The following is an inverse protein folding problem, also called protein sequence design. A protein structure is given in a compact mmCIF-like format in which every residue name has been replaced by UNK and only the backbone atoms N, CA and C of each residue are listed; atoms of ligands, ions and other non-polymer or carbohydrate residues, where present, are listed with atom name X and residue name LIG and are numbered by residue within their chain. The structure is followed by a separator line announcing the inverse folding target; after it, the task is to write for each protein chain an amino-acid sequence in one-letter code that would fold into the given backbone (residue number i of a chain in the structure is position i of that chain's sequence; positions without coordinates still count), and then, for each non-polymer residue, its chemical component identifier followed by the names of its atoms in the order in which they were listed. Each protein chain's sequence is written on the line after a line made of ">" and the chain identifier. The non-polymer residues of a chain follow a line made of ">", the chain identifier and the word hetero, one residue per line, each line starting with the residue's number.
data_IF_936537507354
#
_entry.id   IF_936537507354
#
_cell.length_a   1.000
_cell.length_b   1.000
_cell.length_c   1.000
_cell.angle_alpha   90.00
_cell.angle_beta   90.00
_cell.angle_gamma   90.00
#
_symmetry.space_group_name_H-M   'P 1'
#
loop_
_entity.id
_entity.type
_entity.pdbx_description
1 polymer ?
#
# COMPACT_ATOMS: atom_id res chain seq x y z
N UNK A 1 -0.18 2.17 -31.24
CA UNK A 1 -0.65 1.38 -30.78
C UNK A 1 -1.85 2.47 -29.71
N UNK A 2 -2.93 2.31 -29.40
CA UNK A 2 -3.69 3.16 -28.95
C UNK A 2 -3.69 2.77 -27.35
N UNK A 3 -3.65 3.69 -26.39
CA UNK A 3 -4.21 3.60 -24.97
C UNK A 3 -5.15 2.57 -24.43
N UNK A 4 -6.45 2.36 -25.32
CA UNK A 4 -7.71 1.48 -25.39
C UNK A 4 -7.71 0.39 -25.73
N UNK A 5 -6.59 0.12 -26.15
CA UNK A 5 -6.38 -1.33 -26.58
C UNK A 5 -5.91 -2.52 -25.62
N UNK A 6 -5.27 -1.40 -24.63
CA UNK A 6 -4.65 -1.83 -23.58
C UNK A 6 -6.03 -2.54 -22.15
N UNK A 7 -6.75 -1.95 -21.94
CA UNK A 7 -8.13 -2.72 -21.54
C UNK A 7 -9.49 -3.04 -22.04
N UNK A 8 -10.21 -3.70 -21.22
CA UNK A 8 -12.09 -3.97 -22.17
C UNK A 8 -12.20 -3.31 -20.95
N UNK A 9 -13.76 -2.41 -21.30
CA UNK A 9 -14.73 -1.49 -20.63
C UNK A 9 -15.87 -2.81 -20.46
N UNK A 10 -16.25 -2.67 -19.30
CA UNK A 10 -18.02 -2.85 -19.15
C UNK A 10 -18.60 -1.80 -19.42
N UNK A 11 -19.30 -2.21 -20.22
CA UNK A 11 -20.11 -0.71 -20.66
C UNK A 11 -21.18 -0.26 -19.87
N UNK A 12 -21.46 -1.03 -18.92
CA UNK A 12 -23.15 -1.00 -18.08
C UNK A 12 -22.80 -0.21 -16.61
N UNK A 13 -22.02 -0.06 -16.04
CA UNK A 13 -21.69 0.65 -14.99
C UNK A 13 -20.62 1.59 -14.52
N UNK A 14 -21.00 2.74 -15.52
CA UNK A 14 -20.07 4.18 -15.72
C UNK A 14 -20.86 4.35 -15.53
N UNK A 15 -22.09 5.29 -15.16
CA UNK A 15 -23.22 6.41 -14.52
C UNK A 15 -22.79 6.73 -13.25
N UNK A 16 -22.37 7.90 -12.86
CA UNK A 16 -22.19 8.29 -11.43
C UNK A 16 -21.04 8.40 -10.86
N UNK A 17 -19.87 7.87 -12.16
CA UNK A 17 -18.48 8.60 -11.61
C UNK A 17 -17.82 9.76 -11.54
N UNK A 18 -18.82 10.91 -11.66
CA UNK A 18 -18.02 12.49 -11.96
C UNK A 18 -17.34 12.96 -10.47
N UNK A 19 -15.86 13.22 -10.38
CA UNK A 19 -15.49 13.27 -9.65
C UNK A 19 -15.18 12.37 -8.39
N UNK A 20 -15.73 11.05 -8.93
CA UNK A 20 -15.02 9.56 -8.02
C UNK A 20 -13.40 9.83 -7.78
N UNK A 21 -13.41 9.09 -6.13
CA UNK A 21 -12.03 8.99 -6.31
C UNK A 21 -11.25 7.81 -6.76
N UNK A 22 -9.93 8.34 -7.42
CA UNK A 22 -9.45 7.06 -8.19
C UNK A 22 -8.51 6.36 -7.27
N UNK A 23 -9.02 5.48 -6.37
CA UNK A 23 -7.97 4.50 -5.26
C UNK A 23 -7.22 3.87 -6.33
N UNK A 24 -5.69 3.51 -5.84
CA UNK A 24 -5.27 2.88 -6.81
C UNK A 24 -3.77 1.77 -6.00
N UNK A 25 -3.82 1.18 -5.60
CA UNK A 25 -3.08 -0.04 -5.28
C UNK A 25 -2.06 -1.35 -6.26
N UNK A 26 -0.84 -1.09 -6.38
CA UNK A 26 -0.67 -2.18 -7.27
C UNK A 26 0.41 -3.63 -6.46
N UNK A 27 0.87 -4.70 -6.56
CA UNK A 27 1.36 -5.16 -5.92
C UNK A 27 2.30 -5.56 -6.31
N UNK A 28 3.86 -5.23 -6.34
CA UNK A 28 5.44 -5.87 -6.80
C UNK A 28 6.23 -4.56 -6.03
N UNK A 29 5.89 -3.40 -5.84
CA UNK A 29 7.13 -2.91 -5.33
C UNK A 29 7.19 -2.92 -4.12
N UNK A 30 7.06 -2.10 -2.41
CA UNK A 30 7.26 -1.96 -1.72
C UNK A 30 5.93 -1.40 -0.58
N UNK A 31 5.52 -2.20 -0.02
CA UNK A 31 4.57 -2.32 0.87
C UNK A 31 4.63 -2.69 2.60
N UNK A 32 5.77 -2.35 3.26
CA UNK A 32 6.03 -2.74 4.66
C UNK A 32 4.98 -3.12 5.32
N UNK A 33 4.26 -3.77 5.99
CA UNK A 33 3.57 -4.36 6.76
C UNK A 33 2.83 -4.75 5.97
N UNK A 34 2.59 -5.05 4.63
CA UNK A 34 1.70 -5.43 3.50
C UNK A 34 0.50 -4.19 4.21
N UNK A 35 0.48 -2.64 4.11
CA UNK A 35 -0.55 -2.33 4.62
C UNK A 35 -1.45 -1.72 3.81
N UNK A 36 -0.71 -1.60 2.27
CA UNK A 36 -1.68 -1.22 1.19
C UNK A 36 -2.62 -2.46 0.55
N UNK A 37 -2.03 -3.70 1.13
CA UNK A 37 -2.69 -5.03 0.52
C UNK A 37 -3.81 -4.97 1.59
N UNK A 38 -3.70 -4.93 2.55
CA UNK A 38 -4.33 -5.66 3.93
C UNK A 38 -5.76 -4.07 3.54
N UNK A 39 -5.58 -3.35 3.50
CA UNK A 39 -6.18 -1.86 3.52
C UNK A 39 -7.39 -2.31 1.74
N UNK A 40 -6.26 -2.75 0.72
CA UNK A 40 -7.19 -3.01 -0.15
C UNK A 40 -8.56 -4.48 0.09
N UNK A 41 -7.74 -5.28 0.42
CA UNK A 41 -8.54 -6.52 0.68
C UNK A 41 -9.54 -6.18 1.62
N UNK A 42 -9.17 -5.40 2.29
CA UNK A 42 -10.67 -4.58 2.81
C UNK A 42 -11.44 -4.15 2.40
N UNK A 43 -11.27 -2.91 1.41
CA UNK A 43 -12.03 -2.51 0.57
C UNK A 43 -12.92 -3.09 0.03
N UNK A 44 -12.42 -4.54 -0.70
CA UNK A 44 -12.99 -5.27 -1.72
C UNK A 44 -13.87 -6.77 -0.83
N UNK A 45 -13.52 -6.61 0.39
CA UNK A 45 -14.41 -7.52 1.53
C UNK A 45 -15.38 -7.23 1.80
N UNK A 46 -15.57 -5.41 2.61
CA UNK A 46 -16.34 -4.77 3.30
C UNK A 46 -17.43 -3.91 1.84
N UNK A 47 -17.21 -4.02 1.07
CA UNK A 47 -17.89 -3.29 0.14
C UNK A 47 -18.47 -4.07 -1.15
N UNK A 48 -19.61 -4.03 -1.45
CA UNK A 48 -20.27 -4.48 -2.75
C UNK A 48 -19.35 -3.56 -3.97
N UNK A 49 -18.90 -4.71 -4.91
CA UNK A 49 -17.91 -3.51 -5.99
C UNK A 49 -18.28 -4.61 -6.93
N UNK A 50 -18.38 -3.72 -8.67
CA UNK A 50 -18.65 -4.29 -9.93
C UNK A 50 -17.33 -3.46 -10.70
N UNK A 51 -16.98 -4.76 -11.77
CA UNK A 51 -15.76 -4.40 -12.44
C UNK A 51 -16.35 -3.55 -13.62
N UNK A 52 -15.34 -2.17 -13.85
CA UNK A 52 -15.50 -1.13 -14.63
C UNK A 52 -14.57 -1.84 -15.48
N UNK A 53 -13.57 -1.87 -15.86
CA UNK A 53 -12.60 -2.47 -16.50
C UNK A 53 -11.24 -3.70 -16.23
N UNK A 54 -11.06 -4.37 -17.20
CA UNK A 54 -10.08 -5.24 -17.16
C UNK A 54 -8.94 -4.88 -18.23
N UNK A 55 -7.37 -4.83 -17.67
CA UNK A 55 -6.49 -4.55 -18.26
C UNK A 55 -6.01 -5.97 -18.56
N UNK A 56 -5.35 -5.66 -19.79
CA UNK A 56 -4.30 -6.83 -20.46
C UNK A 56 -3.07 -7.37 -19.67
N UNK A 57 -3.19 -8.07 -19.28
CA UNK A 57 -2.61 -9.33 -18.10
C UNK A 57 -1.04 -9.57 -18.96
N UNK A 58 -1.52 -10.52 -20.02
CA UNK A 58 -0.61 -10.92 -21.11
C UNK A 58 0.60 -10.24 -21.66
N UNK A 59 -0.04 -8.89 -21.65
CA UNK A 59 0.82 -7.86 -22.38
C UNK A 59 1.65 -6.84 -21.04
N UNK A 60 1.04 -7.47 -20.21
CA UNK A 60 1.53 -6.38 -19.27
C UNK A 60 2.73 -6.91 -17.97
N UNK A 61 2.53 -8.57 -17.71
CA UNK A 61 3.01 -9.25 -17.06
C UNK A 61 3.96 -10.11 -17.43
N UNK A 62 4.91 -10.33 -16.86
CA UNK A 62 6.07 -11.56 -17.37
C UNK A 62 5.21 -12.54 -16.39
N UNK A 63 5.07 -13.61 -17.04
CA UNK A 63 4.67 -14.80 -16.03
C UNK A 63 5.79 -15.60 -15.59
N UNK A 64 6.74 -15.62 -16.20
CA UNK A 64 8.40 -16.24 -15.68
C UNK A 64 8.99 -15.49 -14.54
N UNK A 65 8.34 -14.53 -13.98
CA UNK A 65 8.83 -13.86 -13.18
C UNK A 65 7.53 -13.71 -11.97
N UNK A 66 6.44 -14.12 -12.14
CA UNK A 66 5.26 -14.01 -11.18
C UNK A 66 4.27 -15.67 -11.56
N UNK A 67 5.15 -16.50 -11.69
CA UNK A 67 3.84 -17.70 -12.32
C UNK A 67 2.73 -18.10 -11.27
N UNK A 68 1.81 -17.89 -11.85
CA UNK A 68 0.68 -18.00 -11.12
C UNK A 68 0.63 -19.56 -11.15
N UNK A 69 -0.83 -19.71 -10.01
CA UNK A 69 -0.89 -20.54 -9.37
C UNK A 69 -1.57 -21.95 -10.28
N UNK A 70 -1.54 -23.11 -10.42
CA UNK A 70 -2.51 -23.88 -11.11
C UNK A 70 -2.56 -25.37 -9.84
N UNK A 71 -3.71 -25.96 -10.11
CA UNK A 71 -3.81 -27.42 -9.40
C UNK A 71 -4.16 -28.40 -9.96
N UNK A 72 -3.37 -29.11 -10.02
CA UNK A 72 -2.95 -30.48 -10.43
C UNK A 72 -3.61 -31.36 -9.00
N UNK A 73 -4.51 -32.13 -10.08
CA UNK A 73 -5.52 -33.26 -9.25
C UNK A 73 -5.76 -34.35 -9.94
N UNK A 74 -5.96 -35.31 -9.21
CA UNK A 74 -6.69 -36.79 -10.48
C UNK A 74 -5.80 -36.93 -11.89
N UNK A 75 -4.47 -36.15 -12.19
CA UNK A 75 -3.84 -36.46 -13.28
C UNK A 75 -4.63 -35.51 -14.15
N UNK A 76 -5.21 -34.11 -13.75
CA UNK A 76 -5.54 -33.55 -15.27
C UNK A 76 -5.57 -31.99 -14.17
N UNK A 77 -4.91 -30.65 -15.20
CA UNK A 77 -5.19 -29.55 -14.58
C UNK A 77 -6.45 -29.20 -14.09
N UNK A 78 -6.87 -28.52 -13.16
CA UNK A 78 -8.46 -28.49 -12.69
C UNK A 78 -8.49 -26.92 -12.48
N UNK A 79 -7.62 -26.28 -11.81
CA UNK A 79 -7.76 -24.58 -11.61
C UNK A 79 -6.30 -24.24 -12.52
N UNK A 80 -7.01 -22.80 -12.70
CA UNK A 80 -5.78 -21.74 -13.21
C UNK A 80 -6.22 -20.46 -12.39
N UNK A 81 -5.28 -20.15 -11.33
CA UNK A 81 -5.10 -18.69 -10.63
C UNK A 81 -4.68 -17.65 -11.75
N UNK A 82 -5.55 -16.87 -12.62
CA UNK A 82 -5.08 -16.50 -13.67
C UNK A 82 -4.97 -14.91 -12.87
N UNK A 83 -3.84 -14.02 -12.97
CA UNK A 83 -3.21 -12.51 -12.64
C UNK A 83 -4.50 -11.81 -13.05
N UNK A 84 -5.30 -10.93 -12.17
CA UNK A 84 -5.95 -9.74 -12.90
C UNK A 84 -5.82 -8.07 -12.37
N UNK A 85 -5.35 -7.79 -13.50
CA UNK A 85 -5.01 -6.06 -13.43
C UNK A 85 -6.74 -5.50 -13.36
N UNK A 86 -7.75 -4.89 -12.52
CA UNK A 86 -8.72 -4.24 -13.16
C UNK A 86 -9.14 -3.17 -11.87
N UNK A 87 -10.02 -2.47 -12.56
CA UNK A 87 -10.90 -1.46 -12.34
C UNK A 87 -12.18 -1.51 -11.53
N UNK A 88 -12.01 -1.38 -10.38
CA UNK A 88 -13.78 -1.80 -9.70
C UNK A 88 -14.18 -0.17 -9.51
N UNK A 89 -15.38 -0.27 -9.63
CA UNK A 89 -16.29 0.58 -8.86
C UNK A 89 -16.93 0.06 -7.35
N UNK A 90 -16.57 0.88 -6.55
CA UNK A 90 -17.79 0.32 -4.99
C UNK A 90 -18.10 1.81 -5.04
N UNK A 91 -18.89 1.62 -3.36
CA UNK A 91 -19.68 2.47 -2.85
C UNK A 91 -19.43 2.51 -1.59
N UNK A 92 -19.25 3.30 -0.91
CA UNK A 92 -18.86 4.08 0.46
C UNK A 92 -20.64 3.64 1.21
N UNK A 93 -20.01 4.10 2.26
CA UNK A 93 -20.97 3.46 3.71
C UNK A 93 -22.40 4.32 3.05
N UNK A 94 -22.46 5.66 2.95
CA UNK A 94 -23.31 6.96 2.69
C UNK A 94 -24.12 6.13 1.39
N UNK A 95 -22.92 5.41 0.24
CA UNK A 95 -23.56 5.44 -1.09
C UNK A 95 -22.87 5.81 -1.65
N UNK A 96 -21.82 6.89 -1.86
CA UNK A 96 -20.87 7.64 -2.52
C UNK A 96 -19.84 6.73 -3.53
N UNK A 97 -19.85 6.96 -4.48
CA UNK A 97 -18.98 5.96 -5.43
C UNK A 97 -17.66 6.36 -5.52
N UNK A 98 -16.68 5.03 -5.53
CA UNK A 98 -15.79 5.57 -5.72
C UNK A 98 -15.00 3.99 -6.41
N UNK A 99 -13.37 4.83 -7.08
CA UNK A 99 -12.91 3.37 -8.14
C UNK A 99 -11.99 2.94 -7.49
N UNK A 100 -11.57 1.98 -7.10
CA UNK A 100 -10.23 1.35 -7.04
C UNK A 100 -9.28 0.39 -8.33
N UNK A 101 -8.22 0.92 -8.73
CA UNK A 101 -7.27 -0.03 -9.76
C UNK A 101 -6.59 -0.95 -8.73
N UNK A 102 -6.56 -2.04 -8.78
CA UNK A 102 -5.84 -3.30 -8.08
C UNK A 102 -5.52 -4.11 -8.74
N UNK A 103 -4.01 -4.83 -8.75
CA UNK A 103 -3.47 -6.04 -9.07
C UNK A 103 -2.34 -6.14 -9.10
N UNK A 104 -1.20 -6.86 -9.76
CA UNK A 104 -0.22 -6.83 -10.04
C UNK A 104 0.91 -5.61 -10.66
N UNK A 105 1.58 -5.01 -10.21
CA UNK A 105 2.21 -3.47 -11.14
C UNK A 105 2.63 -4.32 -12.20
N UNK A 106 2.38 -3.84 -13.12
CA UNK A 106 2.79 -4.10 -14.52
C UNK A 106 4.68 -4.67 -14.84
N UNK A 107 4.61 -5.82 -15.57
CA UNK A 107 6.46 -5.75 -15.73
C UNK A 107 6.90 -4.77 -16.94
N UNK A 108 5.80 -4.32 -17.83
CA UNK A 108 5.93 -3.69 -19.21
C UNK A 108 5.10 -2.78 -19.48
N UNK A 109 5.43 -2.14 -20.38
CA UNK A 109 4.62 -1.09 -21.18
C UNK A 109 4.38 -0.11 -19.74
N UNK A 110 4.91 0.89 -19.06
CA UNK A 110 4.08 1.07 -18.05
C UNK A 110 4.12 2.74 -18.52
N UNK A 111 4.26 3.51 -19.65
CA UNK A 111 3.95 4.45 -20.58
C UNK A 111 1.98 4.19 -21.10
N UNK A 112 2.16 3.33 -21.49
CA UNK A 112 1.55 2.90 -22.23
C UNK A 112 -0.19 2.26 -20.90
N UNK A 113 0.20 1.95 -20.37
CA UNK A 113 -0.70 1.62 -18.50
C UNK A 113 -0.78 2.60 -17.82
N UNK A 114 0.34 3.69 -18.17
CA UNK A 114 -0.16 5.00 -17.90
C UNK A 114 -1.53 5.94 -17.89
N UNK A 115 -1.07 6.01 -19.77
CA UNK A 115 -1.61 6.54 -20.59
C UNK A 115 -3.37 6.07 -20.81
N UNK A 116 -3.02 5.04 -20.49
CA UNK A 116 -4.68 4.11 -20.37
C UNK A 116 -5.68 4.16 -19.31
N UNK A 117 -4.66 4.35 -18.53
CA UNK A 117 -5.66 4.59 -17.09
C UNK A 117 -6.15 6.01 -17.19
N UNK A 118 -5.02 6.90 -17.76
CA UNK A 118 -5.29 8.46 -17.81
C UNK A 118 -6.43 8.48 -18.15
N UNK A 119 -6.84 8.26 -19.86
CA UNK A 119 -7.95 7.92 -21.33
C UNK A 119 -9.16 7.43 -20.19
N UNK A 120 -8.95 6.46 -18.96
CA UNK A 120 -10.09 5.55 -18.75
C UNK A 120 -10.96 6.51 -17.83
N UNK A 121 -10.03 7.23 -16.84
CA UNK A 121 -10.05 7.75 -15.46
C UNK A 121 -10.81 9.30 -16.22
N UNK A 122 -10.44 9.69 -17.37
CA UNK A 122 -11.48 10.85 -18.08
C UNK A 122 -12.46 10.56 -18.46
N UNK A 123 -12.51 9.38 -19.40
CA UNK A 123 -13.87 8.65 -19.62
C UNK A 123 -14.90 8.73 -18.54
N UNK A 124 -14.53 8.26 -17.87
CA UNK A 124 -15.20 7.78 -16.39
C UNK A 124 -15.41 9.53 -15.60
N UNK A 125 -14.64 10.66 -15.94
CA UNK A 125 -14.88 11.62 -15.03
C UNK A 125 -14.42 11.80 -13.92
N UNK A 126 -13.73 10.79 -13.62
CA UNK A 126 -13.02 10.29 -12.33
C UNK A 126 -12.26 11.43 -11.64
N UNK A 127 -12.55 11.46 -10.29
CA UNK A 127 -11.53 12.83 -9.18
C UNK A 127 -10.24 12.62 -9.16
N UNK A 128 -9.60 13.01 -8.10
CA UNK A 128 -8.24 12.97 -7.66
C UNK A 128 -7.80 11.22 -7.97
N UNK A 129 -6.78 10.82 -8.20
CA UNK A 129 -5.81 9.79 -8.24
C UNK A 129 -5.50 9.68 -6.89
N UNK A 130 -5.48 8.72 -5.90
CA UNK A 130 -4.91 8.77 -4.79
C UNK A 130 -4.03 7.03 -4.61
N UNK A 131 -2.92 6.85 -4.56
CA UNK A 131 -1.93 5.58 -4.84
C UNK A 131 -1.89 6.01 -2.61
N UNK A 132 -1.30 4.32 -2.61
CA UNK A 132 -1.05 3.91 -1.29
C UNK A 132 0.05 2.68 -0.92
N UNK A 133 0.78 2.73 0.28
CA UNK A 133 1.45 1.31 0.34
C UNK A 133 2.20 2.27 1.78
N UNK A 134 2.89 1.08 2.30
CA UNK A 134 3.54 1.08 3.32
C UNK A 134 5.21 0.96 3.10
N UNK A 135 5.82 2.30 4.10
CA UNK A 135 7.55 2.35 4.07
C UNK A 135 8.02 2.00 5.28
N UNK A 136 8.94 0.95 5.31
CA UNK A 136 9.74 0.59 6.59
C UNK A 136 10.71 1.54 6.93
N UNK A 137 10.39 2.18 8.34
CA UNK A 137 11.22 2.96 9.14
C UNK A 137 11.47 2.74 10.82
N UNK A 138 12.76 3.44 11.25
CA UNK A 138 13.12 3.26 11.90
C UNK A 138 11.93 3.85 13.26
N UNK A 139 10.78 3.69 13.42
CA UNK A 139 10.36 3.69 14.56
C UNK A 139 9.82 2.44 15.25
N UNK A 140 9.42 3.04 16.56
CA UNK A 140 8.28 1.71 17.60
C UNK A 140 6.88 1.55 17.35
N UNK A 141 6.43 -0.13 17.36
CA UNK A 141 5.49 -0.02 16.82
C UNK A 141 4.45 0.69 18.56
N UNK A 142 4.95 0.73 19.75
CA UNK A 142 4.01 1.63 20.67
C UNK A 142 3.81 3.22 20.53
N UNK A 143 4.07 3.71 19.43
CA UNK A 143 4.42 4.96 19.04
C UNK A 143 3.03 5.22 17.96
N UNK A 144 2.53 6.18 17.76
CA UNK A 144 1.47 6.32 16.50
C UNK A 144 2.53 6.26 14.97
N UNK A 145 1.89 5.69 14.43
CA UNK A 145 2.30 5.76 13.12
C UNK A 145 2.38 7.48 12.30
N UNK A 146 3.86 7.42 12.08
CA UNK A 146 3.57 8.54 10.78
C UNK A 146 3.31 8.23 9.55
N UNK A 147 2.27 9.57 9.06
CA UNK A 147 1.72 9.72 7.87
C UNK A 147 2.83 10.61 6.99
N UNK A 148 3.09 10.00 5.95
CA UNK A 148 3.19 10.97 4.70
C UNK A 148 2.53 11.37 3.81
N UNK A 149 2.26 12.40 3.20
CA UNK A 149 1.49 12.44 2.17
C UNK A 149 1.98 13.73 1.28
N UNK A 150 1.96 13.52 0.29
CA UNK A 150 2.73 13.91 -1.18
C UNK A 150 1.55 14.19 -2.16
N UNK A 151 1.67 15.71 -2.83
CA UNK A 151 0.82 15.77 -4.00
C UNK A 151 1.37 16.53 -5.38
N UNK A 152 0.13 15.81 -6.25
CA UNK A 152 1.21 16.80 -7.93
C UNK A 152 1.17 18.05 -7.99
N UNK A 153 0.24 18.71 -6.76
CA UNK A 153 0.31 20.39 -6.67
C UNK A 153 0.57 20.58 -5.16
N UNK A 154 1.09 21.99 -5.54
CA UNK A 154 1.13 22.81 -3.74
C UNK A 154 -0.40 23.13 -3.48
N UNK A 155 -0.70 22.55 -1.91
CA UNK A 155 -1.70 22.90 -1.22
C UNK A 155 -3.38 22.03 -1.55
N UNK A 156 -3.08 20.80 -1.77
CA UNK A 156 -3.67 19.84 -2.37
C UNK A 156 -3.89 19.19 -1.17
N UNK A 157 -2.94 18.95 -0.04
CA UNK A 157 -2.65 17.96 0.85
C UNK A 157 -1.41 18.94 1.69
N UNK A 158 -1.54 18.19 3.23
CA UNK A 158 -0.11 18.76 4.37
C UNK A 158 0.34 17.39 4.50
N UNK A 159 1.32 17.19 4.58
CA UNK A 159 2.01 16.42 5.09
C UNK A 159 2.29 16.79 6.56
N UNK A 160 2.17 15.75 7.51
CA UNK A 160 2.53 15.79 8.89
C UNK A 160 4.30 15.41 9.04
N UNK A 161 4.83 14.94 8.16
CA UNK A 161 6.11 14.40 8.39
C UNK A 161 6.92 15.11 7.27
N UNK A 162 8.28 15.93 7.72
CA UNK A 162 8.65 16.47 6.58
C UNK A 162 9.13 15.31 6.09
N UNK A 163 9.82 15.85 4.97
CA UNK A 163 10.45 15.31 4.14
C UNK A 163 11.11 16.14 3.28
N UNK A 164 12.51 15.09 3.24
CA UNK A 164 14.04 15.73 2.26
C UNK A 164 13.06 16.61 1.06
N UNK A 165 13.91 17.78 0.75
CA UNK A 165 14.18 18.58 -0.03
C UNK A 165 14.03 18.52 -1.86
N UNK A 166 14.71 17.11 -1.62
CA UNK A 166 15.04 15.96 -2.61
C UNK A 166 15.06 14.68 -2.30
N UNK A 167 14.74 13.64 -2.70
CA UNK A 167 14.80 12.25 -2.94
C UNK A 167 14.81 11.31 -3.68
N UNK A 168 15.74 10.48 -4.35
CA UNK A 168 15.84 9.78 -5.49
C UNK A 168 15.58 8.47 -4.98
N UNK A 169 14.33 8.11 -5.46
CA UNK A 169 13.87 6.74 -5.21
C UNK A 169 13.75 5.55 -6.36
N UNK A 170 14.15 4.51 -6.26
CA UNK A 170 13.27 3.70 -7.39
C UNK A 170 12.02 3.56 -7.56
N UNK A 171 11.70 4.11 -9.32
CA UNK A 171 10.10 4.21 -9.60
C UNK A 171 9.69 2.82 -9.73
N UNK A 172 8.54 3.24 -9.80
CA UNK A 172 7.30 2.01 -9.47
C UNK A 172 6.20 2.58 -10.63
N UNK A 173 4.74 1.81 -10.88
CA UNK A 173 4.36 2.05 -12.31
C UNK A 173 2.94 3.30 -11.19
N UNK A 174 2.80 3.17 -10.02
CA UNK A 174 2.03 3.78 -9.01
C UNK A 174 2.30 4.85 -9.17
N UNK A 175 3.71 5.64 -8.88
CA UNK A 175 4.74 7.06 -8.65
C UNK A 175 4.59 7.36 -10.28
N UNK A 176 4.71 6.60 -11.29
CA UNK A 176 4.69 7.06 -12.78
C UNK A 176 2.96 7.55 -13.11
N UNK A 177 2.06 6.41 -12.27
CA UNK A 177 0.63 7.15 -12.32
C UNK A 177 -0.05 8.39 -11.97
N UNK A 178 1.02 8.88 -10.55
CA UNK A 178 0.61 9.98 -9.95
C UNK A 178 2.05 11.45 -10.98
N UNK A 179 2.99 10.84 -11.31
CA UNK A 179 3.91 11.78 -12.38
C UNK A 179 3.08 12.22 -13.25
N UNK A 180 2.58 11.03 -14.52
CA UNK A 180 1.97 11.37 -15.30
C UNK A 180 0.31 12.16 -15.05
N UNK A 181 -0.41 12.26 -13.99
CA UNK A 181 -1.41 12.57 -13.65
C UNK A 181 -1.41 14.24 -13.48
N UNK A 182 -0.04 14.27 -12.77
CA UNK A 182 -0.16 15.89 -12.15
C UNK A 182 0.84 16.46 -13.69
N UNK A 183 1.54 15.84 -14.53
CA UNK A 183 1.82 16.99 -15.89
C UNK A 183 0.86 16.88 -16.81
N UNK A 184 -0.47 15.98 -16.43
CA UNK A 184 -1.98 16.14 -17.69
C UNK A 184 -2.62 17.61 -16.36
N UNK A 185 -2.09 17.95 -15.34
CA UNK A 185 -2.88 19.24 -14.35
C UNK A 185 -3.82 18.46 -13.76
N UNK A 186 -3.96 17.07 -13.45
CA UNK A 186 -5.27 16.52 -12.85
C UNK A 186 -4.56 16.24 -11.40
N UNK A 187 -5.33 16.13 -10.36
CA UNK A 187 -4.70 16.29 -8.97
C UNK A 187 -4.07 14.13 -8.54
N UNK A 188 -3.36 14.38 -8.21
CA UNK A 188 -3.13 13.14 -7.33
C UNK A 188 -2.33 13.42 -6.35
N UNK A 189 -2.82 12.39 -5.10
CA UNK A 189 -2.17 12.17 -3.92
C UNK A 189 -1.49 10.84 -3.56
N UNK A 190 -0.12 10.76 -2.72
CA UNK A 190 0.59 9.49 -2.09
C UNK A 190 0.28 9.91 -1.26
N UNK A 191 -0.31 8.76 -0.24
CA UNK A 191 -0.41 8.20 1.55
C UNK A 191 0.79 7.26 1.45
N UNK A 192 1.72 7.66 2.32
CA UNK A 192 2.59 6.70 2.67
C UNK A 192 2.70 6.29 4.30
N UNK A 193 2.34 4.97 4.74
CA UNK A 193 2.56 4.96 5.99
C UNK A 193 3.80 4.50 6.32
N UNK A 194 4.45 5.10 7.27
CA UNK A 194 5.68 4.48 8.17
C UNK A 194 5.37 3.73 8.86
N UNK A 195 6.09 2.33 8.52
CA UNK A 195 5.83 1.05 9.20
C UNK A 195 7.56 0.13 9.87
N UNK A 196 6.97 0.28 11.57
CA UNK A 196 8.43 -0.10 12.16
C UNK A 196 9.20 -1.12 11.16
N UNK A 197 10.13 -1.30 11.22
CA UNK A 197 11.15 -1.83 9.88
C UNK A 197 11.31 -3.16 10.55
N UNK A 198 11.15 -3.67 11.83
CA UNK A 198 10.97 -4.96 12.42
C UNK A 198 9.97 -5.61 11.84
N UNK A 199 9.16 -4.82 11.31
CA UNK A 199 7.27 -5.32 11.18
C UNK A 199 7.12 -5.24 9.66
N UNK A 200 7.94 -5.02 8.59
CA UNK A 200 7.82 -4.51 7.17
C UNK A 200 7.68 -6.01 6.72
N UNK A 201 8.49 -7.12 6.68
CA UNK A 201 7.56 -8.22 6.16
C UNK A 201 6.33 -9.06 7.28
N UNK A 202 5.88 -8.63 7.32
CA UNK A 202 4.59 -9.21 8.41
C UNK A 202 3.40 -8.41 7.81
N UNK A 203 2.20 -9.50 8.12
CA UNK A 203 1.24 -8.37 7.92
C UNK A 203 0.85 -7.76 9.28
N UNK A 204 0.44 -5.94 9.25
CA UNK A 204 0.46 -5.27 10.21
C UNK A 204 -0.38 -4.57 10.08
N UNK A 205 -1.77 -4.99 10.47
CA UNK A 205 -3.26 -3.66 10.50
C UNK A 205 -3.15 -3.07 11.21
N UNK A 206 -2.72 -2.54 12.04
CA UNK A 206 -2.42 -1.29 12.29
C UNK A 206 -2.05 0.09 11.17
N UNK A 207 -1.39 -0.19 10.25
CA UNK A 207 -0.69 0.41 9.25
C UNK A 207 -1.75 0.44 8.33
N UNK A 208 -2.49 -0.33 7.75
CA UNK A 208 -3.64 -0.07 7.29
C UNK A 208 -4.99 0.75 7.85
N UNK A 209 -5.01 0.53 9.22
CA UNK A 209 -5.79 1.25 9.91
C UNK A 209 -5.29 2.85 9.31
N UNK A 210 -4.03 3.57 9.36
CA UNK A 210 -3.71 4.63 9.42
C UNK A 210 -3.65 5.19 7.95
N UNK A 211 -3.58 4.10 7.09
CA UNK A 211 -4.20 4.79 5.94
C UNK A 211 -5.43 4.57 5.40
N UNK A 212 -6.16 4.02 6.28
CA UNK A 212 -7.62 3.82 6.20
C UNK A 212 -8.16 5.66 6.84
N UNK A 213 -7.07 6.39 7.96
CA UNK A 213 -7.78 7.40 8.58
C UNK A 213 -7.67 8.44 7.24
N UNK A 214 -6.53 7.91 7.02
CA UNK A 214 -6.08 9.61 5.66
C UNK A 214 -6.95 9.32 4.75
N UNK A 215 -6.86 8.03 4.43
CA UNK A 215 -7.85 8.21 3.00
C UNK A 215 -9.16 9.10 3.17
N UNK A 216 -9.64 8.36 3.97
CA UNK A 216 -11.11 9.14 4.34
C UNK A 216 -10.84 10.35 4.73
N UNK A 217 -9.41 10.90 5.03
CA UNK A 217 -9.56 12.50 5.45
C UNK A 217 -9.66 13.36 3.78
N UNK A 218 -8.39 12.99 3.22
CA UNK A 218 -8.50 13.26 1.89
C UNK A 218 -9.41 13.21 0.76
N UNK A 219 -9.93 11.91 1.02
CA UNK A 219 -11.02 11.83 -0.23
C UNK A 219 -12.67 11.53 0.27
N UNK A 220 -13.17 12.01 1.82
CA UNK A 220 -14.02 12.14 2.13
C UNK A 220 -15.04 10.98 2.15
N UNK A 221 -14.54 9.97 2.14
CA UNK A 221 -15.10 8.89 1.63
C UNK A 221 -15.32 8.26 3.52
N UNK A 222 -16.67 7.74 3.81
CA UNK A 222 -17.10 6.75 4.55
C UNK A 222 -16.60 5.44 4.62
N UNK A 223 -15.18 4.90 4.88
CA UNK A 223 -14.86 3.78 5.53
C UNK A 223 -14.26 2.96 6.70
N UNK A 224 -15.82 2.47 7.08
CA UNK A 224 -15.91 1.45 8.33
C UNK A 224 -14.93 0.44 8.38
N UNK A 225 -13.51 0.03 9.38
CA UNK A 225 -13.31 -0.97 9.39
C UNK A 225 -13.06 -1.04 10.55
N UNK A 226 -14.09 -1.91 11.38
CA UNK A 226 -14.22 -2.61 12.04
C UNK A 226 -13.21 -4.22 12.34
N UNK A 227 -13.55 -4.39 11.81
CA UNK A 227 -12.73 -5.81 11.62
C UNK A 227 -11.44 -5.87 11.57
N UNK A 228 -10.78 -4.96 10.39
CA UNK A 228 -9.18 -4.20 10.19
C UNK A 228 -8.73 -4.02 12.17
N UNK A 229 -9.80 -3.18 12.74
CA UNK A 229 -9.10 -2.75 13.62
C UNK A 229 -9.22 -3.85 14.87
N UNK A 230 -10.11 -4.77 15.11
CA UNK A 230 -9.68 -5.99 15.51
C UNK A 230 -8.59 -6.68 15.14
N UNK A 231 -8.30 -6.79 14.04
CA UNK A 231 -7.53 -7.22 13.90
C UNK A 231 -5.87 -7.03 13.72
N UNK A 232 -6.18 -5.24 13.79
CA UNK A 232 -4.91 -4.26 14.75
C UNK A 232 -4.82 -4.84 16.26
N UNK A 233 -5.80 -5.32 16.89
CA UNK A 233 -5.37 -6.02 18.35
C UNK A 233 -4.83 -6.66 18.26
N UNK A 234 -5.37 -8.01 17.80
CA UNK A 234 -4.98 -9.22 18.14
C UNK A 234 -3.23 -8.96 17.26
N UNK A 235 -3.54 -8.84 16.38
CA UNK A 235 -1.94 -8.71 16.47
C UNK A 235 -1.01 -7.76 17.30
N UNK A 236 -1.28 -6.20 17.49
CA UNK A 236 -0.61 -5.64 18.60
C UNK A 236 -0.46 -6.63 20.07
N UNK A 237 -1.42 -7.19 20.32
CA UNK A 237 -0.92 -7.66 21.78
C UNK A 237 -0.47 -9.23 21.62
N UNK A 238 0.34 -9.60 20.31
CA UNK A 238 0.76 -10.78 19.77
C UNK A 238 2.66 -10.10 19.91
N UNK A 239 2.43 -8.75 19.44
CA UNK A 239 3.80 -8.55 19.62
C UNK A 239 4.21 -7.76 20.44
N UNK A 240 3.39 -7.31 21.44
CA UNK A 240 3.38 -7.04 22.10
C UNK A 240 4.14 -8.53 23.97
N UNK A 241 3.40 -9.26 23.38
CA UNK A 241 4.21 -10.21 24.19
C UNK A 241 5.45 -10.94 23.51
N UNK A 242 5.56 -10.58 22.47
CA UNK A 242 7.18 -10.93 22.09
C UNK A 242 8.45 -9.67 22.61
N UNK A 243 7.87 -9.13 22.80
CA UNK A 243 8.33 -8.04 23.47
C UNK A 243 8.89 -8.28 25.00
N UNK A 244 7.63 -8.74 25.50
CA UNK A 244 7.74 -9.17 27.15
C UNK A 244 8.78 -10.24 27.20
N UNK A 245 8.55 -10.80 26.16
CA UNK A 245 9.40 -12.54 26.25
C UNK A 245 10.63 -12.40 25.67
N UNK A 246 11.26 -11.41 24.99
CA UNK A 246 12.97 -10.99 24.65
C UNK A 246 13.49 -9.70 25.36
N UNK A 247 14.02 -9.95 26.09
CA UNK A 247 14.97 -8.71 26.60
C UNK A 247 15.82 -7.85 25.80
N UNK A 248 16.31 -8.35 24.57
CA UNK A 248 17.08 -8.31 23.30
C UNK A 248 15.93 -7.27 22.54
N UNK A 249 14.84 -7.75 22.33
CA UNK A 249 13.47 -7.13 21.53
C UNK A 249 13.05 -6.15 22.33
N UNK A 250 12.96 -6.43 23.79
CA UNK A 250 12.78 -5.30 24.62
C UNK A 250 13.39 -3.94 24.63
N UNK A 251 15.03 -4.04 24.32
CA UNK A 251 15.86 -2.97 24.72
C UNK A 251 16.15 -2.28 22.99
N UNK A 252 15.74 -2.96 21.89
CA UNK A 252 15.33 -2.74 21.02
C UNK A 252 14.46 -1.31 20.59
N UNK A 253 13.15 -1.88 21.39
CA UNK A 253 11.94 -1.00 21.23
C UNK A 253 11.90 0.30 21.84
N UNK A 254 13.04 0.09 23.37
CA UNK A 254 13.06 0.96 24.03
C UNK A 254 14.05 2.00 23.72
N UNK A 255 14.97 1.89 22.67
CA UNK A 255 15.50 2.13 21.84
C UNK A 255 15.37 3.37 20.85
N UNK A 256 14.41 2.53 20.08
CA UNK A 256 13.38 3.30 19.44
C UNK A 256 12.48 4.33 19.77
N UNK A 257 11.52 4.09 20.81
CA UNK A 257 10.80 4.38 21.99
C UNK A 257 11.59 6.28 22.39
N UNK A 258 12.76 6.15 22.73
CA UNK A 258 13.35 7.30 22.86
C UNK A 258 14.14 7.72 21.94
N UNK A 259 14.23 7.07 20.74
CA UNK A 259 14.85 8.31 19.41
C UNK A 259 13.34 9.01 18.91
N UNK A 260 12.47 7.82 18.52
CA UNK A 260 10.88 8.31 18.24
C UNK A 260 10.56 9.96 19.61
N UNK A 261 10.87 9.79 20.67
CA UNK A 261 10.63 10.90 21.53
C UNK A 261 10.89 12.15 21.75
N UNK A 262 12.44 11.90 21.43
CA UNK A 262 13.53 12.98 21.21
C UNK A 262 13.09 13.07 19.83
N UNK A 263 12.92 12.97 18.74
CA UNK A 263 12.73 13.56 17.36
C UNK A 263 11.08 14.49 17.68
N UNK A 264 10.49 14.03 18.30
CA UNK A 264 9.13 15.16 18.54
C UNK A 264 9.35 16.01 19.43
N UNK A 265 10.08 15.72 20.56
CA UNK A 265 10.45 16.90 21.51
C UNK A 265 11.51 18.26 20.65
N UNK A 266 11.73 18.25 19.26
CA UNK A 266 13.29 19.13 19.12
C UNK A 266 12.13 19.47 17.44
N UNK A 267 10.66 19.40 17.36
CA UNK A 267 9.54 20.09 16.87
C UNK A 267 10.31 19.89 15.06
N UNK A 268 10.44 18.80 14.97
CA UNK A 268 10.56 18.34 13.55
C UNK A 268 12.04 18.48 12.66
N UNK A 269 12.71 18.79 13.53
CA UNK A 269 14.44 18.31 12.64
C UNK A 269 14.62 17.21 12.69
N UNK A 270 14.52 16.43 11.14
CA UNK A 270 15.43 15.18 10.85
C UNK A 270 14.91 14.16 11.40
N UNK A 271 14.88 13.55 11.54
CA UNK A 271 14.24 11.94 11.51
C UNK A 271 15.76 10.94 11.12
N UNK A 272 15.92 11.29 9.82
CA UNK A 272 17.24 11.36 9.28
C UNK A 272 18.52 10.95 10.41
N UNK A 273 19.17 10.43 10.79
CA UNK A 273 19.93 10.09 12.01
C UNK A 273 21.66 10.79 11.34
N UNK A 274 22.01 11.57 12.11
CA UNK A 274 22.94 12.44 11.61
C UNK A 274 23.89 11.62 12.99
N UNK A 275 24.72 10.60 11.86
CA UNK A 275 25.99 9.97 12.71
C UNK A 275 26.37 9.23 13.27
N UNK A 276 25.85 8.05 14.34
CA UNK A 276 25.81 7.00 14.74
C UNK A 276 26.01 6.03 14.16
N UNK A 277 26.43 4.83 14.12
CA UNK A 277 26.67 3.64 13.26
C UNK A 277 25.44 2.77 13.57
N UNK A 278 24.07 3.08 13.65
CA UNK A 278 23.36 2.00 13.78
C UNK A 278 23.03 0.89 13.01
N UNK A 279 22.85 -0.21 13.34
CA UNK A 279 22.59 -1.45 12.84
C UNK A 279 21.87 -1.34 11.57
N UNK A 280 22.68 -1.94 10.22
CA UNK A 280 21.87 -1.59 9.16
C UNK A 280 20.54 -2.06 9.10
N UNK A 281 19.85 -1.95 8.38
CA UNK A 281 18.46 -2.36 8.31
C UNK A 281 18.70 -4.30 7.75
N UNK A 282 19.37 -4.02 6.97
CA UNK A 282 20.03 -5.49 6.81
C UNK A 282 20.24 -6.42 7.97
N UNK A 283 20.81 -6.03 8.94
CA UNK A 283 21.45 -6.32 10.35
C UNK A 283 20.63 -7.07 10.59
N UNK A 284 19.29 -6.03 11.33
CA UNK A 284 18.21 -5.94 11.51
C UNK A 284 17.33 -7.05 11.47
N UNK A 285 17.34 -6.88 9.85
CA UNK A 285 16.37 -7.92 8.94
C UNK A 285 17.09 -9.28 9.43
N UNK A 286 18.15 -9.33 8.83
CA UNK A 286 18.83 -10.84 9.44
C UNK A 286 18.44 -11.76 10.97
N UNK A 287 18.99 -10.29 12.04
CA UNK A 287 18.48 -10.94 13.11
C UNK A 287 17.09 -11.55 13.31
N UNK A 288 15.72 -10.60 12.78
CA UNK A 288 14.49 -11.42 12.80
C UNK A 288 14.07 -12.23 11.79
N UNK A 289 14.88 -12.67 11.07
CA UNK A 289 14.69 -13.74 10.24
C UNK A 289 15.67 -15.11 10.67
N UNK A 290 16.47 -14.93 11.40
CA UNK A 290 16.84 -15.85 12.10
C UNK A 290 15.93 -16.30 13.39
N UNK A 291 16.01 -15.31 14.25
CA UNK A 291 15.00 -15.87 14.81
C UNK A 291 13.14 -16.55 14.57
N UNK A 292 12.34 -16.02 13.22
CA UNK A 292 11.34 -15.91 12.99
C UNK A 292 11.75 -17.79 12.37
N UNK A 293 13.02 -17.61 11.65
CA UNK A 293 13.35 -19.28 11.15
C UNK A 293 13.43 -20.41 12.54
N UNK A 294 13.93 -20.08 13.39
CA UNK A 294 14.27 -20.85 14.79
C UNK A 294 12.91 -21.23 15.39
N UNK A 295 12.04 -20.57 15.80
CA UNK A 295 10.88 -20.53 16.02
C UNK A 295 9.75 -21.44 15.02
N UNK A 296 9.95 -21.47 13.77
CA UNK A 296 9.21 -22.58 12.84
C UNK A 296 10.15 -23.80 12.94
N UNK A 297 11.17 -24.15 13.26
CA UNK A 297 11.52 -25.26 13.56
C UNK A 297 11.51 -26.27 15.04
N UNK A 298 11.44 -25.34 15.93
CA UNK A 298 10.64 -25.60 17.73
C UNK A 298 9.33 -26.00 17.62
N UNK A 299 8.73 -26.04 16.54
CA UNK A 299 7.38 -26.59 15.89
C UNK A 299 6.61 -27.30 15.82
N UNK A 300 8.10 -28.20 15.15
CA UNK A 300 8.12 -29.79 14.57
C UNK A 300 8.59 -30.84 15.16
N UNK A 301 9.12 -30.88 16.54
CA UNK A 301 9.41 -31.72 17.69
C UNK A 301 8.62 -32.26 18.42
#
# INVERSE_FOLDING_TARGET
>A
MQPEDLYQLDAEETSDLDGAALLVYLEGFMDAGAAGRLLTEHLLDAFEHTTVARFDTDRLLDYRSRRPLMTFDEGKWETYDAPELSLYRLADATGKPFLLLTGPEPDHEWESFAAATQQLAERLGAGPLITYFGVPMGIPHTRPLGMITHSSRPGLVTSKVPLPSQLQVPGSASSLLEFRFGQAGRDAIGLVVQVPHYLSQAAYPTAALTLIDALTEVSGLDLPALELREAADRTNALIDRQVEESSEVAELVQGLEAQYDAAIAHDGENLLADGEEMPTADELAEAFEQFLAEQQRGTED
#
